data_IF_977712012121
#
_entry.id   IF_977712012121
#
_cell.length_a   1.000
_cell.length_b   1.000
_cell.length_c   1.000
_cell.angle_alpha   90.00
_cell.angle_beta   90.00
_cell.angle_gamma   90.00
#
_symmetry.space_group_name_H-M   'P 1'
#
loop_
_entity.id
_entity.type
_entity.pdbx_description
1 polymer ?
#
# COMPACT_ATOMS: atom_id res chain seq x y z
N UNK A 1 9.33 13.74 -19.75
CA UNK A 1 8.87 13.73 -18.57
C UNK A 1 9.24 12.73 -17.48
N UNK A 2 9.98 13.24 -16.51
CA UNK A 2 10.83 12.25 -15.95
C UNK A 2 10.07 11.00 -15.49
N UNK A 3 10.59 9.84 -15.76
CA UNK A 3 10.02 8.45 -14.44
C UNK A 3 11.60 8.35 -14.78
N UNK A 4 12.28 8.28 -13.77
CA UNK A 4 13.25 7.58 -12.90
C UNK A 4 13.01 6.76 -11.81
N UNK A 5 11.61 5.88 -12.01
CA UNK A 5 11.14 5.05 -11.15
C UNK A 5 12.39 3.65 -10.81
N UNK A 6 12.14 3.50 -9.63
CA UNK A 6 13.41 1.75 -9.57
C UNK A 6 12.12 0.93 -10.09
N UNK A 7 12.83 -0.19 -10.47
CA UNK A 7 12.15 -1.62 -11.19
C UNK A 7 10.82 -1.50 -9.65
N UNK A 8 11.34 -1.77 -7.81
CA UNK A 8 10.51 -1.86 -7.38
C UNK A 8 9.44 -0.83 -7.17
N UNK A 9 9.88 0.51 -7.28
CA UNK A 9 8.78 1.28 -6.98
C UNK A 9 7.78 1.05 -8.28
N UNK A 10 7.86 0.73 -9.51
CA UNK A 10 7.22 0.68 -10.95
C UNK A 10 6.01 -0.28 -10.21
N UNK A 11 6.52 -1.48 -9.02
CA UNK A 11 6.01 -2.66 -8.98
C UNK A 11 5.40 -1.95 -7.95
N UNK A 12 5.32 -1.05 -6.83
CA UNK A 12 4.43 -0.53 -5.94
C UNK A 12 3.22 0.43 -6.73
N UNK A 13 3.97 1.07 -7.35
CA UNK A 13 2.80 1.78 -8.72
C UNK A 13 2.00 1.19 -9.19
N UNK A 14 1.72 0.22 -9.28
CA UNK A 14 1.41 -1.35 -10.29
C UNK A 14 -0.07 -2.06 -9.06
N UNK A 15 1.25 -2.08 -8.36
CA UNK A 15 0.03 -2.41 -6.90
C UNK A 15 -0.63 -1.04 -6.65
N UNK A 16 -0.37 -0.33 -6.16
CA UNK A 16 -1.56 0.77 -5.34
C UNK A 16 -2.05 1.34 -6.19
N UNK A 17 -2.45 1.54 -7.72
CA UNK A 17 -3.31 2.05 -8.78
C UNK A 17 -4.51 1.22 -8.58
N UNK A 18 -4.75 0.28 -8.21
CA UNK A 18 -5.46 -0.95 -8.25
C UNK A 18 -6.80 -0.01 -6.94
N UNK A 19 -6.24 0.40 -6.00
CA UNK A 19 -6.94 1.43 -4.89
C UNK A 19 -7.26 2.87 -5.32
N UNK A 20 -7.55 3.29 -6.18
CA UNK A 20 -7.62 4.68 -6.21
C UNK A 20 -7.77 5.71 -5.14
N UNK A 21 -8.39 5.44 -4.14
CA UNK A 21 -8.85 5.82 -2.96
C UNK A 21 -7.07 5.84 -1.81
N UNK A 22 -5.98 5.19 -1.97
CA UNK A 22 -4.73 5.06 -1.11
C UNK A 22 -3.87 5.38 -2.14
N UNK A 23 -3.96 5.14 -3.63
CA UNK A 23 -2.99 5.62 -4.51
C UNK A 23 -2.61 7.46 -4.56
N UNK A 24 -3.89 8.34 -3.92
CA UNK A 24 -3.91 9.56 -3.99
C UNK A 24 -3.11 9.86 -2.95
N UNK A 25 -2.54 9.13 -1.86
CA UNK A 25 -1.58 9.47 -1.01
C UNK A 25 -0.10 9.41 -1.51
N UNK A 26 0.10 8.89 -2.37
CA UNK A 26 1.51 8.66 -2.65
C UNK A 26 1.99 10.01 -3.97
N UNK A 27 2.57 10.52 -4.09
CA UNK A 27 3.48 11.26 -5.13
C UNK A 27 4.63 10.79 -5.77
N UNK A 28 4.46 9.81 -6.98
CA UNK A 28 5.61 8.89 -7.90
C UNK A 28 6.36 9.72 -8.22
N UNK A 29 5.77 10.69 -8.42
CA UNK A 29 7.09 12.22 -8.92
C UNK A 29 8.13 12.59 -7.99
N UNK A 30 7.48 12.95 -6.88
CA UNK A 30 8.15 13.18 -5.77
C UNK A 30 8.66 12.20 -5.27
N UNK A 31 8.48 11.08 -5.06
CA UNK A 31 8.72 9.91 -4.29
C UNK A 31 8.29 9.94 -3.01
N UNK A 32 7.12 10.38 -2.10
CA UNK A 32 6.71 10.73 -1.31
C UNK A 32 5.74 10.23 -0.81
N UNK A 33 4.95 9.97 0.41
CA UNK A 33 3.75 9.39 0.94
C UNK A 33 3.65 10.70 1.91
N UNK A 34 1.95 11.38 1.53
CA UNK A 34 1.59 11.89 2.63
C UNK A 34 0.71 11.02 3.90
N UNK A 35 2.18 10.73 4.06
CA UNK A 35 1.90 10.18 5.93
C UNK A 35 0.44 10.67 6.43
N UNK A 36 0.94 11.89 6.80
CA UNK A 36 0.24 12.22 7.90
C UNK A 36 -1.13 12.49 7.33
N UNK A 37 -1.57 12.69 6.49
CA UNK A 37 -2.97 12.88 5.29
C UNK A 37 -3.54 11.48 5.47
N UNK A 38 -2.78 10.63 4.96
CA UNK A 38 -3.39 9.13 5.29
C UNK A 38 -3.42 8.61 6.80
N UNK A 39 -2.96 8.76 7.37
CA UNK A 39 -3.06 8.63 8.93
C UNK A 39 -4.21 9.22 9.74
N UNK A 40 -4.48 10.11 9.22
CA UNK A 40 -6.10 10.96 9.15
C UNK A 40 -6.86 10.52 9.00
N UNK A 41 -6.96 10.19 7.52
CA UNK A 41 -7.88 9.40 6.92
C UNK A 41 -8.19 7.99 6.99
N UNK A 42 -7.43 7.06 7.89
CA UNK A 42 -7.69 5.92 8.51
C UNK A 42 -8.52 5.88 9.59
N UNK A 43 -9.26 6.98 9.96
CA UNK A 43 -10.51 7.07 11.16
C UNK A 43 -11.78 6.98 10.15
N UNK A 44 -11.84 6.80 8.76
CA UNK A 44 -12.80 7.28 7.93
C UNK A 44 -13.03 6.46 6.79
N UNK A 45 -11.81 5.14 6.93
CA UNK A 45 -11.57 3.98 6.21
C UNK A 45 -12.65 2.88 6.38
N UNK A 46 -12.85 1.74 5.79
CA UNK A 46 -13.38 0.59 5.85
C UNK A 46 -12.36 0.12 6.78
N UNK A 47 -12.32 -1.19 7.74
CA UNK A 47 -11.62 -2.08 8.08
C UNK A 47 -10.69 -2.53 7.10
N UNK A 48 -10.95 -2.90 6.04
CA UNK A 48 -10.42 -3.73 4.96
C UNK A 48 -9.08 -2.32 4.17
N UNK A 49 -9.83 -1.12 4.13
CA UNK A 49 -9.34 -0.46 3.45
C UNK A 49 -7.97 0.12 4.67
N UNK A 50 -8.23 0.10 5.68
CA UNK A 50 -7.43 0.24 6.90
C UNK A 50 -6.14 -0.83 7.08
N UNK A 51 -6.39 -1.82 6.97
CA UNK A 51 -5.22 -2.82 6.70
C UNK A 51 -4.51 -3.10 5.45
N UNK A 52 -5.21 -2.29 4.23
CA UNK A 52 -4.35 -2.10 2.91
C UNK A 52 -3.25 -0.78 3.04
N UNK A 53 -4.20 0.28 3.64
CA UNK A 53 -3.76 1.56 3.95
C UNK A 53 -2.29 1.14 4.88
N UNK A 54 -2.37 0.14 5.51
CA UNK A 54 -0.94 -0.17 6.67
C UNK A 54 0.10 -0.64 6.00
N UNK A 55 -0.48 -1.80 5.10
CA UNK A 55 -0.03 -2.69 4.35
C UNK A 55 1.11 -1.85 3.85
N UNK A 56 0.50 -1.28 2.88
CA UNK A 56 1.51 0.08 1.52
C UNK A 56 2.41 1.15 2.03
N UNK A 57 1.90 1.49 3.25
CA UNK A 57 2.65 2.43 4.15
C UNK A 57 4.23 1.16 4.52
N UNK A 58 3.58 0.42 5.41
CA UNK A 58 5.09 -0.30 6.13
C UNK A 58 5.62 -0.82 4.55
N UNK A 59 4.95 -1.02 3.17
CA UNK A 59 6.14 -1.37 2.01
C UNK A 59 7.12 -0.02 1.86
N UNK A 60 6.32 0.80 2.36
CA UNK A 60 6.80 2.23 1.43
C UNK A 60 7.76 2.68 2.37
N UNK A 61 7.90 2.41 3.70
CA UNK A 61 8.83 3.05 4.57
C UNK A 61 9.94 1.88 5.34
N UNK A 62 9.75 0.85 4.99
CA UNK A 62 10.49 -0.47 5.47
C UNK A 62 10.10 -0.80 7.02
N UNK A 63 9.17 -0.01 7.91
CA UNK A 63 8.99 -0.56 9.12
C UNK A 63 7.64 -0.48 9.41
N UNK A 64 7.75 -1.47 10.33
CA UNK A 64 5.97 -1.74 11.17
C UNK A 64 4.93 -0.83 11.68
N UNK A 65 3.78 -0.81 10.39
CA UNK A 65 3.08 0.19 10.69
C UNK A 65 1.31 0.17 11.40
N UNK A 66 1.79 -1.51 11.85
CA UNK A 66 0.56 -2.16 12.53
C UNK A 66 0.01 -2.33 11.23
N UNK A 67 0.40 -3.36 10.73
CA UNK A 67 -0.22 -4.17 9.65
C UNK A 67 -0.35 -5.92 10.57
N UNK A 68 -1.52 -6.19 10.75
CA UNK A 68 -1.71 -7.47 10.95
C UNK A 68 -2.10 -7.93 10.08
N UNK A 69 -1.34 -9.20 9.64
CA UNK A 69 -1.99 -10.10 8.45
C UNK A 69 -3.14 -11.28 8.93
N UNK A 70 -3.18 -11.49 9.83
CA UNK A 70 -4.08 -12.29 10.04
C UNK A 70 -5.67 -11.80 10.64
N UNK A 71 -5.57 -10.27 11.19
CA UNK A 71 -6.52 -9.46 10.96
C UNK A 71 -7.07 -9.09 9.35
N UNK A 72 -6.33 -8.78 8.71
CA UNK A 72 -6.26 -8.12 7.38
C UNK A 72 -6.89 -9.35 6.36
N UNK A 73 -6.65 -10.93 6.61
CA UNK A 73 -7.01 -11.62 5.56
C UNK A 73 -8.46 -12.23 5.93
N UNK A 74 -8.83 -11.72 7.38
CA UNK A 74 -10.10 -11.97 7.78
C UNK A 74 -11.53 -10.72 6.67
N UNK A 75 -10.56 -9.63 6.81
CA UNK A 75 -11.16 -8.36 6.58
C UNK A 75 -11.03 -8.56 4.59
N UNK A 76 -10.37 -8.81 4.34
CA UNK A 76 -9.93 -8.79 3.17
C UNK A 76 -11.10 -9.50 1.93
N UNK A 77 -11.33 -9.29 0.48
CA UNK A 77 -12.00 -9.91 -0.13
C UNK A 77 -11.60 -10.79 -1.35
N UNK A 78 -11.61 -11.54 -2.32
CA UNK A 78 -11.05 -12.53 -3.15
C UNK A 78 -9.80 -11.46 -3.63
N UNK A 79 -9.95 -10.38 -4.29
CA UNK A 79 -8.81 -9.45 -5.05
C UNK A 79 -7.57 -8.71 -3.68
N UNK A 80 -8.06 -8.51 -2.47
CA UNK A 80 -6.67 -7.93 -1.80
C UNK A 80 -6.31 -9.26 -1.31
N UNK A 81 -7.06 -10.31 -0.85
CA UNK A 81 -5.89 -11.65 -0.87
C UNK A 81 -4.94 -11.73 -1.89
N UNK A 82 -5.55 -12.25 -3.15
CA UNK A 82 -4.36 -12.17 -4.58
C UNK A 82 -3.27 -11.39 -4.33
N UNK A 83 -3.61 -10.13 -3.92
CA UNK A 83 -2.55 -9.04 -3.90
C UNK A 83 -1.48 -9.62 -3.05
N UNK A 84 -1.69 -9.72 -1.86
CA UNK A 84 -1.00 -10.32 -0.55
C UNK A 84 -0.64 -11.54 -0.62
N UNK A 85 -1.19 -12.71 -1.46
CA UNK A 85 -0.60 -13.86 -1.76
C UNK A 85 0.62 -13.02 -2.93
N UNK A 86 0.30 -12.43 -3.63
CA UNK A 86 1.33 -12.22 -5.14
C UNK A 86 2.42 -11.59 -4.87
N UNK A 87 2.17 -10.57 -3.47
CA UNK A 87 3.59 -10.00 -2.64
C UNK A 87 4.75 -11.05 -1.83
N UNK A 88 3.74 -11.94 -1.33
CA UNK A 88 4.09 -12.83 -0.39
C UNK A 88 5.50 -13.82 -1.42
N UNK A 89 4.63 -13.84 -2.88
CA UNK A 89 5.68 -15.36 -3.73
C UNK A 89 6.86 -14.40 -4.22
N UNK A 90 7.38 -13.37 -4.13
CA UNK A 90 8.13 -12.62 -4.76
C UNK A 90 8.22 -10.50 -3.88
N UNK A 91 8.40 -10.57 -3.33
CA UNK A 91 8.37 -9.53 -1.58
C UNK A 91 9.50 -9.04 -2.62
N UNK A 92 9.15 -7.74 -2.41
CA UNK A 92 9.71 -6.10 -2.50
C UNK A 92 9.50 -5.09 -1.92
N UNK A 93 10.69 -4.80 -2.12
CA UNK A 93 10.18 -2.83 -1.05
C UNK A 93 10.76 -1.52 -1.96
N UNK A 94 9.73 -0.76 -1.86
CA UNK A 94 10.09 0.10 -3.28
C UNK A 94 11.41 1.35 -2.74
#
# INVERSE_FOLDING_TARGET
MGQNLTPEQARFVTMVVGYPRLSGYWDFNQRICHESELRKALNVMSSGEQHLARFFLGLWNGNDEGFDMLDAVSDFDHQERQLLIDWLRDPFWP
#
